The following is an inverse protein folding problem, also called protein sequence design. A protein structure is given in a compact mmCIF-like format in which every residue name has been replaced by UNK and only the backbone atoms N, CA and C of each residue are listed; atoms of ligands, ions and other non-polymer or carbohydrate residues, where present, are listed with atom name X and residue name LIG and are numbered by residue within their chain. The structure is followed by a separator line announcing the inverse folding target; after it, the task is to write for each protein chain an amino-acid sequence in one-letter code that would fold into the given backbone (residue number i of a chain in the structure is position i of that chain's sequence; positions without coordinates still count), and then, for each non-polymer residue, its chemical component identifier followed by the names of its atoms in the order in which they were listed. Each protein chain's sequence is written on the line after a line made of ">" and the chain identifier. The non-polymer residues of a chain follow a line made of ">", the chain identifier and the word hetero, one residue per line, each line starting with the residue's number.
data_IF_582324610549
#
_entry.id   IF_582324610549
#
_cell.length_a   1.000
_cell.length_b   1.000
_cell.length_c   1.000
_cell.angle_alpha   90.00
_cell.angle_beta   90.00
_cell.angle_gamma   90.00
#
_symmetry.space_group_name_H-M   'P 1'
#
loop_
_entity.id
_entity.type
_entity.pdbx_description
1 polymer ?
#
# COMPACT_ATOMS: atom_id res chain seq x y z
N UNK A 1 13.07 0.06 0.02
CA UNK A 1 13.07 -1.43 -0.91
C UNK A 1 12.91 -2.65 -0.23
N UNK A 2 13.84 -3.18 0.61
CA UNK A 2 13.94 -4.02 1.16
C UNK A 2 12.70 -4.06 2.39
N UNK A 3 12.72 -3.13 2.75
CA UNK A 3 11.24 -3.23 4.12
C UNK A 3 9.79 -2.87 3.02
N UNK A 4 9.65 -2.47 2.17
CA UNK A 4 8.38 -2.26 1.14
C UNK A 4 8.40 -4.10 0.68
N UNK A 5 9.50 -5.23 0.32
CA UNK A 5 9.30 -5.73 -0.29
C UNK A 5 9.26 -6.86 1.33
N UNK A 6 9.50 -6.60 2.44
CA UNK A 6 9.24 -7.58 3.21
C UNK A 6 7.51 -7.51 3.42
N UNK A 7 7.24 -6.23 3.50
CA UNK A 7 5.91 -5.85 4.08
C UNK A 7 4.62 -6.42 2.66
N UNK A 8 4.79 -6.82 1.46
CA UNK A 8 4.07 -7.40 0.37
C UNK A 8 3.97 -8.75 0.26
N UNK A 9 5.47 -9.32 0.67
CA UNK A 9 5.69 -10.44 0.23
C UNK A 9 5.59 -11.29 1.13
N UNK A 10 5.68 -11.02 2.54
CA UNK A 10 5.48 -11.75 3.61
C UNK A 10 5.04 -11.38 5.19
N UNK A 11 4.57 -10.33 5.75
CA UNK A 11 4.01 -9.84 6.76
C UNK A 11 2.94 -9.38 6.41
N UNK A 12 2.31 -8.91 5.04
CA UNK A 12 0.53 -8.88 4.76
C UNK A 12 0.11 -10.26 4.52
N UNK A 13 0.46 -10.55 3.48
CA UNK A 13 0.17 -12.24 3.44
C UNK A 13 0.34 -13.04 4.15
N UNK A 14 1.00 -12.97 5.51
CA UNK A 14 1.39 -14.10 6.62
C UNK A 14 0.46 -13.43 7.51
N UNK A 15 0.04 -12.11 7.75
CA UNK A 15 -1.23 -11.47 8.79
C UNK A 15 -2.56 -11.72 8.24
N UNK A 16 -2.92 -11.89 6.96
CA UNK A 16 -3.96 -12.26 6.50
C UNK A 16 -4.14 -13.55 6.28
N UNK A 17 -3.14 -14.80 6.13
CA UNK A 17 -3.27 -16.41 6.56
C UNK A 17 -3.40 -16.36 7.61
N UNK A 18 -2.94 -15.44 8.53
CA UNK A 18 -3.68 -15.68 9.83
C UNK A 18 -4.82 -15.61 10.54
N UNK A 19 -5.24 -14.73 10.06
CA UNK A 19 -6.57 -14.07 9.82
C UNK A 19 -7.93 -14.99 9.67
N UNK A 20 -7.27 -15.87 7.93
CA UNK A 20 -8.21 -17.17 7.83
C UNK A 20 -8.20 -18.00 8.83
N UNK A 21 -6.82 -19.07 9.39
CA UNK A 21 -6.63 -19.72 9.92
C UNK A 21 -7.38 -19.67 11.34
N UNK A 22 -7.31 -18.38 12.12
CA UNK A 22 -8.32 -17.54 12.96
C UNK A 22 -9.59 -18.21 12.76
N UNK A 23 -10.35 -17.35 11.62
CA UNK A 23 -11.59 -17.81 11.28
C UNK A 23 -12.27 -19.36 10.77
N UNK A 24 -11.29 -19.82 10.64
CA UNK A 24 -11.47 -21.30 10.67
C UNK A 24 -11.42 -22.34 12.34
N UNK A 25 -10.17 -21.52 13.12
CA UNK A 25 -9.92 -22.59 14.56
C UNK A 25 -11.23 -22.11 15.02
N UNK A 26 -11.72 -20.71 15.02
CA UNK A 26 -12.88 -20.07 15.96
C UNK A 26 -14.40 -20.44 15.87
N UNK A 27 -14.56 -21.20 14.10
CA UNK A 27 -15.74 -22.03 14.01
C UNK A 27 -15.77 -23.75 15.36
N UNK A 28 -13.88 -24.28 15.08
CA UNK A 28 -13.82 -25.79 15.41
C UNK A 28 -14.34 -25.11 17.48
N UNK A 29 -13.73 -23.88 17.65
CA UNK A 29 -13.61 -23.87 18.71
C UNK A 29 -15.16 -23.37 19.68
N UNK A 30 -16.64 -22.59 18.47
CA UNK A 30 -17.59 -22.51 19.15
C UNK A 30 -18.27 -23.91 19.15
N UNK A 31 -17.74 -24.84 17.91
CA UNK A 31 -18.28 -26.39 18.57
C UNK A 31 -17.97 -27.04 19.45
N UNK A 32 -16.62 -26.74 19.85
CA UNK A 32 -16.08 -27.63 21.18
C UNK A 32 -16.84 -26.88 22.24
N UNK A 33 -17.00 -25.17 22.44
CA UNK A 33 -18.04 -24.81 23.22
C UNK A 33 -19.09 -25.07 23.51
N UNK A 34 -19.87 -25.60 22.42
CA UNK A 34 -21.42 -26.25 22.14
C UNK A 34 -21.47 -27.56 22.80
N UNK A 35 -20.83 -28.55 22.32
CA UNK A 35 -20.31 -30.10 22.60
C UNK A 35 -19.76 -29.85 24.40
N UNK A 36 -19.36 -29.32 24.55
CA UNK A 36 -18.58 -29.29 25.99
C UNK A 36 -20.14 -29.13 26.91
N UNK A 37 -20.33 -27.85 26.81
CA UNK A 37 -21.36 -27.32 27.44
C UNK A 37 -22.61 -28.11 27.32
N UNK A 38 -23.17 -29.22 26.17
CA UNK A 38 -24.38 -30.31 26.53
C UNK A 38 -23.62 -31.09 27.28
N UNK A 39 -22.27 -31.63 26.89
CA UNK A 39 -22.00 -33.06 27.58
C UNK A 39 -21.67 -33.31 29.10
N UNK A 40 -21.03 -31.68 29.65
CA UNK A 40 -20.36 -31.74 30.51
C UNK A 40 -21.28 -31.94 31.82
N UNK A 41 -21.18 -32.14 32.90
CA UNK A 41 -22.18 -32.58 34.22
C UNK A 41 -22.38 -31.46 34.64
N UNK A 42 -21.20 -30.94 35.24
CA UNK A 42 -21.15 -29.21 35.72
C UNK A 42 -21.16 -28.10 34.49
N UNK A 43 -22.26 -27.60 34.80
CA UNK A 43 -22.16 -26.42 33.25
C UNK A 43 -21.52 -25.24 34.08
N UNK A 44 -20.98 -25.19 34.91
CA UNK A 44 -20.95 -24.12 35.78
C UNK A 44 -19.20 -23.65 35.31
N UNK A 45 -18.34 -24.96 35.60
CA UNK A 45 -17.44 -24.97 34.67
C UNK A 45 -17.21 -25.00 33.17
N UNK A 46 -17.99 -25.57 32.73
CA UNK A 46 -18.26 -25.51 30.99
C UNK A 46 -18.11 -23.87 30.39
N UNK A 47 -19.43 -23.19 31.36
CA UNK A 47 -19.51 -22.13 31.27
C UNK A 47 -18.47 -21.00 31.62
N UNK A 48 -17.68 -20.92 32.18
CA UNK A 48 -16.24 -20.25 32.37
C UNK A 48 -15.10 -20.74 31.60
N UNK A 49 -14.83 -22.46 30.97
CA UNK A 49 -14.20 -22.60 30.20
C UNK A 49 -14.50 -21.69 28.82
N UNK A 50 -15.76 -21.57 28.54
CA UNK A 50 -16.47 -20.71 27.51
C UNK A 50 -16.02 -19.50 27.42
N UNK A 51 -16.21 -18.96 28.40
CA UNK A 51 -15.67 -17.39 28.73
C UNK A 51 -14.56 -17.35 28.77
N UNK A 52 -13.58 -18.03 28.82
CA UNK A 52 -12.13 -18.08 28.83
C UNK A 52 -11.53 -18.18 27.32
N UNK A 53 -12.13 -18.96 26.42
CA UNK A 53 -12.10 -19.42 25.46
C UNK A 53 -12.72 -17.80 24.37
N UNK A 54 -13.72 -17.02 24.95
CA UNK A 54 -14.22 -16.52 24.38
C UNK A 54 -13.52 -15.22 24.42
N UNK A 55 -12.62 -15.05 25.51
CA UNK A 55 -12.06 -13.82 25.46
C UNK A 55 -10.64 -13.71 25.04
N UNK A 56 -9.77 -15.25 25.33
CA UNK A 56 -8.52 -15.57 24.63
C UNK A 56 -9.19 -15.09 22.65
N UNK A 57 -10.33 -15.48 22.20
CA UNK A 57 -10.35 -15.43 20.87
C UNK A 57 -10.89 -13.75 20.43
N UNK A 58 -11.74 -13.21 21.47
CA UNK A 58 -11.84 -11.84 21.14
C UNK A 58 -10.01 -11.18 21.29
N UNK A 59 -9.26 -11.27 21.85
CA UNK A 59 -8.05 -10.56 21.97
C UNK A 59 -6.99 -11.31 21.06
N UNK A 60 -7.39 -12.36 20.16
CA UNK A 60 -6.45 -13.08 19.34
C UNK A 60 -6.70 -12.53 18.09
N UNK A 61 -8.02 -12.18 17.72
CA UNK A 61 -8.13 -11.63 16.01
C UNK A 61 -8.10 -10.04 16.49
N UNK A 62 -8.66 -9.21 17.48
CA UNK A 62 -8.15 -8.09 17.73
C UNK A 62 -6.69 -7.48 17.35
N UNK A 63 -5.57 -8.01 18.23
CA UNK A 63 -4.50 -8.31 17.59
C UNK A 63 -3.70 -8.82 16.14
N UNK A 64 -4.27 -9.47 15.71
CA UNK A 64 -3.67 -9.84 14.31
C UNK A 64 -4.67 -8.59 13.13
N UNK A 65 -6.07 -8.15 14.08
CA UNK A 65 -6.44 -7.39 12.72
C UNK A 65 -5.38 -5.90 13.25
N UNK A 66 -5.37 -5.68 14.61
CA UNK A 66 -4.46 -4.51 14.70
C UNK A 66 -2.83 -4.96 13.67
N UNK A 67 -2.27 -5.36 13.90
CA UNK A 67 -1.00 -6.11 13.74
C UNK A 67 -1.41 -6.09 11.84
N UNK A 68 -1.85 -6.44 11.39
CA UNK A 68 -2.15 -6.15 9.62
C UNK A 68 -2.45 -5.14 9.25
N UNK A 69 -3.70 -4.65 9.93
CA UNK A 69 -3.78 -2.63 10.17
C UNK A 69 -2.51 -1.73 10.09
N UNK A 70 -1.50 -2.00 10.82
CA UNK A 70 -0.56 -1.35 10.85
C UNK A 70 0.71 -1.47 10.07
N UNK A 71 0.79 -3.02 9.67
CA UNK A 71 1.88 -3.42 8.02
C UNK A 71 0.82 -2.77 7.02
N UNK A 72 -0.10 -2.70 6.62
CA UNK A 72 -1.01 -1.86 5.89
C UNK A 72 -0.13 -0.29 5.95
N UNK A 73 -0.66 0.21 6.71
CA UNK A 73 -0.69 1.58 6.94
C UNK A 73 1.41 1.86 6.26
N UNK A 74 2.10 1.18 6.85
CA UNK A 74 3.03 1.56 6.32
C UNK A 74 3.61 1.29 5.50
N UNK A 75 2.91 0.46 4.64
CA UNK A 75 3.01 0.15 3.28
C UNK A 75 2.77 1.35 2.17
N UNK A 76 1.56 2.07 3.03
CA UNK A 76 1.13 3.22 2.12
C UNK A 76 2.07 4.39 2.31
N UNK A 77 2.76 4.48 3.60
CA UNK A 77 3.27 5.35 3.77
C UNK A 77 4.61 5.36 3.30
N UNK A 78 5.17 4.31 2.85
CA UNK A 78 6.56 4.01 2.09
C UNK A 78 5.88 4.25 1.01
N UNK A 79 5.04 3.63 -0.02
CA UNK A 79 4.41 4.22 -1.13
C UNK A 79 4.47 5.49 -1.42
N UNK A 80 4.11 6.49 -0.82
CA UNK A 80 3.65 7.90 -0.46
C UNK A 80 4.33 8.37 -0.72
N UNK A 81 5.82 8.49 0.22
CA UNK A 81 7.06 8.85 0.24
C UNK A 81 7.51 8.51 -1.05
N UNK A 82 7.83 7.29 -1.57
CA UNK A 82 8.10 7.03 -2.98
C UNK A 82 7.69 7.78 -4.07
N UNK A 83 6.47 8.16 -4.26
CA UNK A 83 5.56 9.13 -5.31
C UNK A 83 6.13 10.41 -5.32
N UNK A 84 6.27 10.88 -3.77
CA UNK A 84 7.06 12.27 -3.72
C UNK A 84 8.44 12.56 -4.26
N UNK A 85 8.78 11.42 -4.15
CA UNK A 85 10.29 11.44 -4.62
C UNK A 85 10.36 11.50 -6.26
N UNK A 86 9.62 10.52 -6.98
CA UNK A 86 9.59 10.46 -8.10
C UNK A 86 8.99 12.07 -8.41
N UNK A 87 7.77 12.69 -8.32
CA UNK A 87 7.57 13.83 -8.63
C UNK A 87 8.72 14.63 -8.87
N UNK A 88 9.63 14.83 -7.60
CA UNK A 88 10.95 15.88 -7.53
C UNK A 88 11.44 15.42 -8.39
N UNK A 89 11.71 14.13 -8.59
CA UNK A 89 12.83 13.71 -9.67
C UNK A 89 12.53 13.93 -11.23
N UNK A 90 11.07 14.03 -11.35
CA UNK A 90 9.83 14.40 -12.82
C UNK A 90 10.14 15.67 -12.92
N UNK A 91 9.84 16.63 -11.61
CA UNK A 91 10.28 18.25 -12.05
C UNK A 91 11.93 18.71 -12.08
N UNK A 92 12.36 18.10 -11.85
CA UNK A 92 13.87 18.03 -12.21
C UNK A 92 14.51 17.19 -13.63
N UNK A 93 13.86 16.57 -13.96
CA UNK A 93 14.36 16.15 -15.13
C UNK A 93 13.46 17.68 -16.76
N UNK A 94 12.02 17.61 -16.06
CA UNK A 94 11.00 18.76 -16.79
C UNK A 94 12.50 20.12 -16.56
N UNK A 95 12.88 20.16 -15.59
CA UNK A 95 13.81 21.49 -15.99
C UNK A 95 14.62 21.53 -16.51
N UNK A 96 15.36 20.38 -16.90
CA UNK A 96 16.48 20.33 -17.83
C UNK A 96 16.36 20.17 -19.35
N UNK A 97 15.01 19.55 -19.38
CA UNK A 97 14.19 19.91 -20.33
C UNK A 97 14.11 21.43 -21.27
N UNK A 98 13.57 21.85 -20.21
CA UNK A 98 13.40 23.46 -20.34
C UNK A 98 14.74 24.32 -20.68
N UNK A 99 15.58 24.29 -19.81
CA UNK A 99 16.65 24.68 -20.10
C UNK A 99 17.27 24.23 -21.39
N UNK A 100 17.37 23.31 -21.80
CA UNK A 100 18.10 22.54 -23.15
C UNK A 100 17.06 23.22 -24.02
N UNK A 101 16.09 23.63 -24.45
CA UNK A 101 14.93 23.73 -25.23
C UNK A 101 15.54 25.66 -25.03
N UNK A 102 15.61 26.17 -24.33
CA UNK A 102 16.29 27.96 -24.18
C UNK A 102 17.45 27.70 -25.03
N UNK A 103 18.36 26.78 -24.42
CA UNK A 103 19.73 26.88 -24.91
C UNK A 103 19.71 26.78 -26.54
N UNK A 104 19.00 25.93 -27.53
CA UNK A 104 18.54 25.66 -28.67
C UNK A 104 18.21 26.69 -29.60
N UNK A 105 16.88 27.04 -28.57
CA UNK A 105 16.22 28.58 -28.95
C UNK A 105 17.32 29.73 -29.24
N UNK A 106 18.14 29.67 -28.51
CA UNK A 106 19.26 31.02 -28.24
C UNK A 106 20.73 30.20 -29.03
N UNK A 107 20.74 29.63 -29.55
CA UNK A 107 21.60 29.04 -30.90
C UNK A 107 20.98 29.04 -31.79
N UNK A 108 19.83 28.70 -32.31
CA UNK A 108 19.29 28.86 -33.30
C UNK A 108 18.79 30.58 -33.91
N UNK A 109 18.60 31.42 -33.05
CA UNK A 109 18.98 33.07 -33.13
C UNK A 109 19.89 33.49 -33.29
N UNK A 110 20.76 32.96 -32.74
CA UNK A 110 22.51 33.35 -32.90
C UNK A 110 23.20 33.05 -34.56
N UNK A 111 22.86 31.32 -34.40
CA UNK A 111 23.11 31.20 -35.90
C UNK A 111 22.73 30.79 -37.64
N UNK A 112 21.14 31.05 -37.27
CA UNK A 112 20.46 30.36 -38.03
C UNK A 112 19.46 31.13 -38.01
N UNK A 113 18.90 32.43 -38.10
CA UNK A 113 18.22 33.08 -38.02
C UNK A 113 16.87 33.22 -39.26
N UNK A 114 16.65 33.11 -40.09
CA UNK A 114 16.15 32.72 -41.41
C UNK A 114 15.61 31.51 -40.98
N UNK A 115 15.83 30.29 -40.15
CA UNK A 115 15.88 28.93 -40.03
C UNK A 115 14.71 29.35 -38.51
N UNK A 116 15.00 30.01 -37.88
CA UNK A 116 14.43 30.64 -36.55
C UNK A 116 13.01 31.32 -36.61
N UNK A 117 12.91 32.46 -37.55
CA UNK A 117 12.04 32.77 -38.59
C UNK A 117 11.24 31.99 -38.68
N UNK A 118 11.09 30.73 -39.77
CA UNK A 118 10.55 29.93 -40.06
C UNK A 118 9.81 28.93 -39.23
N UNK A 119 10.85 28.82 -38.45
CA UNK A 119 10.02 27.47 -37.10
C UNK A 119 9.20 28.65 -36.30
N UNK A 120 9.30 29.97 -36.10
CA UNK A 120 8.17 30.72 -35.08
C UNK A 120 6.79 30.92 -36.12
N UNK A 121 6.52 30.55 -37.31
CA UNK A 121 5.63 31.26 -37.92
C UNK A 121 4.76 29.32 -38.22
N UNK A 122 5.44 28.41 -38.00
CA UNK A 122 4.43 27.04 -37.58
C UNK A 122 3.65 27.23 -36.54
N UNK A 123 2.01 27.25 -37.04
CA UNK A 123 1.46 27.21 -35.69
C UNK A 123 1.48 25.73 -34.92
N UNK A 124 1.53 25.88 -33.52
CA UNK A 124 1.43 24.52 -32.68
C UNK A 124 0.33 24.23 -32.96
N UNK A 125 0.81 23.02 -34.00
CA UNK A 125 -0.35 21.48 -33.81
C UNK A 125 -0.34 21.07 -32.96
N UNK A 126 -1.62 20.87 -32.20
CA UNK A 126 -2.18 20.39 -30.86
C UNK A 126 -1.45 18.87 -30.60
N UNK A 127 -0.92 18.97 -29.94
CA UNK A 127 -0.56 17.59 -29.22
C UNK A 127 -0.84 17.92 -27.87
N UNK A 128 -1.91 17.26 -27.53
CA UNK A 128 -2.56 17.47 -26.04
C UNK A 128 -1.95 15.66 -26.02
N UNK A 129 -0.87 15.89 -25.26
CA UNK A 129 -0.88 14.51 -24.22
C UNK A 129 -0.38 14.47 -23.03
N UNK A 130 -0.80 13.92 -22.21
CA UNK A 130 -1.03 13.96 -20.64
C UNK A 130 0.54 13.59 -20.49
#
# INVERSE_FOLDING_TARGET
>A
MAELQMLLEEEIPAGKRALVESYQNLTQVADYCENNYVQAQDKRKALEETKAYTTQSLASVAYQINALANNVLQLLDIQASQMCRMESSINHISQVRTHSESLLTDYLRLHAPSLFLSLSHTPPTHQGFF
#
